data_IF_775331973949
#
_entry.id   IF_775331973949
#
_cell.length_a   1.000
_cell.length_b   1.000
_cell.length_c   1.000
_cell.angle_alpha   90.00
_cell.angle_beta   90.00
_cell.angle_gamma   90.00
#
_symmetry.space_group_name_H-M   'P 1'
#
loop_
_entity.id
_entity.type
_entity.pdbx_description
1 polymer ?
#
# COMPACT_ATOMS: atom_id res chain seq x y z
N UNK A 1 -10.06 7.33 15.79
CA UNK A 1 -11.01 6.40 15.37
C UNK A 1 -10.67 5.25 14.36
N UNK A 2 -10.36 5.97 12.93
CA UNK A 2 -10.23 5.24 11.57
C UNK A 2 -8.44 4.25 11.56
N UNK A 3 -7.99 4.88 12.46
CA UNK A 3 -6.12 4.83 12.85
C UNK A 3 -6.15 3.55 13.41
N UNK A 4 -6.66 3.30 14.36
CA UNK A 4 -7.21 1.72 14.95
C UNK A 4 -7.03 0.87 14.19
N UNK A 5 -8.49 1.09 13.15
CA UNK A 5 -9.22 0.21 12.29
C UNK A 5 -8.00 -0.32 11.42
N UNK A 6 -7.64 0.78 10.43
CA UNK A 6 -6.23 0.39 9.90
C UNK A 6 -4.96 -0.70 10.07
N UNK A 7 -4.69 0.25 11.32
CA UNK A 7 -3.66 -0.80 11.98
C UNK A 7 -3.83 -1.90 12.35
N UNK A 8 -5.01 -2.52 12.73
CA UNK A 8 -5.43 -3.39 13.57
C UNK A 8 -6.01 -4.48 12.29
N UNK A 9 -6.12 -3.95 11.09
CA UNK A 9 -7.01 -5.04 9.68
C UNK A 9 -5.28 -5.00 9.01
N UNK A 10 -4.36 -4.39 9.17
CA UNK A 10 -2.99 -4.60 8.50
C UNK A 10 -2.24 -5.95 9.72
N UNK A 11 -2.24 -5.54 10.84
CA UNK A 11 -1.97 -6.73 11.90
C UNK A 11 -2.61 -8.08 11.69
N UNK A 12 -3.91 -7.75 11.42
CA UNK A 12 -4.57 -9.17 11.39
C UNK A 12 -3.94 -9.77 9.80
N UNK A 13 -3.70 -9.03 8.24
CA UNK A 13 -2.90 -9.47 7.44
C UNK A 13 -2.09 -10.25 7.75
N UNK A 14 -1.08 -9.47 8.76
CA UNK A 14 0.16 -9.85 9.08
C UNK A 14 0.07 -11.32 9.42
N UNK A 15 -0.74 -11.36 10.83
CA UNK A 15 -0.72 -12.69 11.33
C UNK A 15 -1.37 -13.84 10.79
N UNK A 16 -2.76 -13.43 9.91
CA UNK A 16 -3.16 -14.42 9.36
C UNK A 16 -2.36 -15.17 8.16
N UNK A 17 -1.38 -14.38 7.07
CA UNK A 17 -0.48 -14.90 6.55
C UNK A 17 0.83 -15.66 7.35
N UNK A 18 0.29 -17.06 7.73
CA UNK A 18 1.37 -17.93 7.90
C UNK A 18 2.98 -18.42 6.65
N UNK A 19 2.41 -17.63 5.59
CA UNK A 19 3.76 -17.32 4.75
C UNK A 19 3.95 -16.21 4.17
N UNK A 20 5.42 -15.59 4.44
CA UNK A 20 5.97 -14.53 3.93
C UNK A 20 5.43 -14.20 2.70
N UNK A 21 5.50 -14.80 1.72
CA UNK A 21 5.00 -14.91 0.11
C UNK A 21 3.72 -14.50 0.40
N UNK A 22 2.53 -14.91 1.09
CA UNK A 22 1.29 -14.52 0.69
C UNK A 22 1.32 -13.30 1.48
N UNK A 23 2.23 -12.56 2.29
CA UNK A 23 1.88 -11.73 3.30
C UNK A 23 2.61 -10.29 1.85
N UNK A 24 3.73 -10.77 0.71
CA UNK A 24 4.10 -9.64 0.39
C UNK A 24 2.92 -9.25 -0.71
N UNK A 25 2.23 -10.27 -1.43
CA UNK A 25 0.82 -10.35 -2.23
C UNK A 25 0.20 -9.51 -1.70
N UNK A 26 -0.45 -9.79 -0.01
CA UNK A 26 -1.41 -8.52 0.56
C UNK A 26 -0.88 -7.10 0.35
N UNK A 27 0.36 -7.24 1.04
CA UNK A 27 0.84 -5.60 1.04
C UNK A 27 0.43 -5.10 -0.10
N UNK A 28 1.41 -5.92 -1.00
CA UNK A 28 1.05 -4.99 -2.43
C UNK A 28 -0.15 -5.01 -3.19
N UNK A 29 -1.50 -5.78 -3.02
CA UNK A 29 -2.59 -5.64 -3.26
C UNK A 29 -3.70 -4.08 -2.43
N UNK A 30 -3.01 -4.22 -1.60
CA UNK A 30 -3.16 -3.22 -0.65
C UNK A 30 -2.95 -2.05 -1.48
N UNK A 31 -1.69 -1.95 -1.46
CA UNK A 31 -1.06 -0.96 -1.87
C UNK A 31 -1.24 -0.22 -3.02
N UNK A 32 -1.32 -1.07 -4.35
CA UNK A 32 -2.01 -1.22 -5.32
C UNK A 32 -3.16 -0.29 -5.55
N UNK A 33 -4.23 -0.99 -4.94
CA UNK A 33 -5.29 -0.57 -4.48
C UNK A 33 -5.54 1.33 -4.12
N UNK A 34 -4.95 1.14 -3.05
CA UNK A 34 -4.80 2.54 -2.38
C UNK A 34 -4.27 3.88 -3.44
N UNK A 35 -2.81 3.31 -4.29
CA UNK A 35 -2.95 4.30 -6.00
C UNK A 35 -4.14 4.16 -6.94
N UNK A 36 -4.50 3.45 -7.13
CA UNK A 36 -5.47 3.23 -7.80
C UNK A 36 -6.63 4.50 -7.29
N UNK A 37 -6.95 4.21 -6.10
CA UNK A 37 -7.78 5.00 -5.39
C UNK A 37 -7.51 6.54 -5.57
N UNK A 38 -6.06 7.26 -5.26
CA UNK A 38 -5.31 7.92 -5.30
C UNK A 38 -5.75 8.34 -7.37
N UNK A 39 -5.32 7.86 -7.68
CA UNK A 39 -5.29 7.73 -9.23
C UNK A 39 -6.81 8.40 -9.61
N UNK A 40 -7.87 7.84 -9.48
CA UNK A 40 -9.36 8.63 -9.55
C UNK A 40 -9.24 9.33 -8.89
N UNK A 41 -9.42 9.86 -7.42
CA UNK A 41 -9.04 11.22 -6.52
C UNK A 41 -8.31 12.24 -7.47
N UNK A 42 -7.51 12.11 -8.38
CA UNK A 42 -6.39 13.18 -8.84
C UNK A 42 -6.92 13.61 -10.37
N UNK A 43 -7.77 12.64 -10.70
CA UNK A 43 -8.26 12.67 -12.31
C UNK A 43 -9.85 13.22 -12.06
N UNK A 44 -10.55 12.83 -11.14
CA UNK A 44 -11.99 13.43 -10.70
C UNK A 44 -11.94 14.49 -10.22
N UNK A 45 -10.90 14.98 -9.57
CA UNK A 45 -10.65 16.54 -8.95
C UNK A 45 -11.48 17.71 -9.68
N UNK A 46 -10.71 17.63 -10.52
CA UNK A 46 -11.52 19.21 -11.53
C UNK A 46 -13.13 18.51 -11.94
N UNK A 47 -13.39 17.90 -11.96
CA UNK A 47 -14.91 16.82 -13.24
C UNK A 47 -16.20 16.90 -11.56
N UNK A 48 -15.36 16.00 -10.50
CA UNK A 48 -16.25 16.08 -9.31
C UNK A 48 -15.71 15.93 -8.23
N UNK A 49 -15.14 17.40 -7.92
CA UNK A 49 -14.92 17.46 -6.55
C UNK A 49 -15.46 16.93 -5.28
N UNK A 50 -16.67 16.64 -4.95
CA UNK A 50 -17.61 15.84 -4.12
C UNK A 50 -16.58 14.28 -3.85
N UNK A 51 -16.34 13.78 -4.81
CA UNK A 51 -16.11 12.36 -4.67
C UNK A 51 -14.54 12.64 -4.74
N UNK A 52 -13.91 13.65 -5.11
CA UNK A 52 -12.36 13.83 -4.73
C UNK A 52 -12.05 13.95 -3.20
N UNK A 53 -13.28 14.76 -2.35
CA UNK A 53 -13.34 15.22 -1.16
C UNK A 53 -13.61 13.73 -0.23
N UNK A 54 -14.29 13.13 -0.89
CA UNK A 54 -14.79 12.19 -0.33
C UNK A 54 -13.19 10.74 0.04
N UNK A 55 -13.03 10.70 -1.38
CA UNK A 55 -11.66 9.73 -1.37
C UNK A 55 -10.67 10.30 -0.66
N UNK A 56 -10.38 11.44 -0.67
CA UNK A 56 -9.10 12.36 0.25
C UNK A 56 -9.61 11.81 1.89
N UNK A 57 -10.64 11.78 2.01
CA UNK A 57 -11.21 12.20 3.72
C UNK A 57 -11.24 10.62 3.92
N UNK A 58 -11.67 9.34 3.66
CA UNK A 58 -11.75 8.23 3.87
C UNK A 58 -10.29 7.32 3.54
N UNK A 59 -9.77 7.87 2.25
CA UNK A 59 -8.91 6.74 2.08
C UNK A 59 -7.16 7.90 1.81
N UNK A 60 -6.39 6.80 2.32
CA UNK A 60 -4.81 7.60 1.96
C UNK A 60 -4.35 7.13 0.64
N UNK A 61 -3.73 7.71 0.30
CA UNK A 61 -2.51 7.91 -1.12
C UNK A 61 -2.11 6.83 -1.67
N UNK A 62 -1.50 5.99 -0.46
CA UNK A 62 -0.75 5.12 -0.65
C UNK A 62 -0.43 4.49 0.60
N UNK A 63 0.50 3.08 1.33
CA UNK A 63 0.62 3.26 2.44
C UNK A 63 1.80 4.03 2.92
N UNK A 64 2.72 4.03 2.35
CA UNK A 64 3.66 5.15 2.87
C UNK A 64 3.19 6.56 3.38
N UNK A 65 2.38 7.26 2.75
CA UNK A 65 1.59 8.16 3.21
C UNK A 65 0.98 7.90 4.27
N UNK A 66 0.55 6.31 4.80
CA UNK A 66 0.21 6.20 5.99
C UNK A 66 1.05 6.32 6.87
N UNK A 67 2.25 5.86 6.78
CA UNK A 67 3.33 5.98 8.00
C UNK A 67 4.35 7.24 7.55
N UNK A 68 4.22 8.57 6.84
CA UNK A 68 4.53 9.69 6.83
C UNK A 68 3.48 10.54 7.48
N UNK A 69 2.30 10.09 7.89
CA UNK A 69 1.07 11.12 8.79
C UNK A 69 1.71 10.88 10.50
N UNK A 70 2.50 9.59 10.85
CA UNK A 70 3.31 9.29 12.07
C UNK A 70 4.90 9.41 12.18
N UNK A 71 5.43 9.70 11.00
CA UNK A 71 7.04 9.59 10.89
C UNK A 71 7.32 10.88 10.21
N UNK A 72 8.21 11.74 10.61
CA UNK A 72 8.29 12.85 9.37
C UNK A 72 8.92 12.78 8.37
N UNK A 73 8.90 13.11 7.40
CA UNK A 73 9.62 12.19 6.09
C UNK A 73 10.98 12.63 6.17
N UNK A 74 11.67 13.34 6.81
CA UNK A 74 13.02 13.55 6.71
C UNK A 74 13.66 12.77 8.34
N UNK A 75 12.74 11.90 8.58
CA UNK A 75 13.38 11.32 9.61
C UNK A 75 14.41 9.86 9.23
N UNK A 76 15.42 9.86 9.57
CA UNK A 76 16.18 8.23 9.33
C UNK A 76 14.93 7.45 9.66
N UNK A 77 14.29 7.31 10.38
CA UNK A 77 13.39 6.20 10.50
C UNK A 77 12.56 5.72 9.64
N UNK A 78 11.95 6.87 8.99
CA UNK A 78 10.84 6.90 7.90
C UNK A 78 12.02 6.54 6.57
N UNK A 79 12.99 7.01 6.16
CA UNK A 79 13.64 6.68 5.35
C UNK A 79 14.34 4.46 5.28
N UNK A 80 14.69 3.84 6.51
CA UNK A 80 14.56 2.87 6.25
C UNK A 80 13.75 1.96 6.30
N UNK A 81 12.31 2.44 6.70
CA UNK A 81 10.91 1.86 6.67
C UNK A 81 10.40 2.26 4.99
N UNK A 82 11.01 3.47 4.40
CA UNK A 82 10.73 3.33 2.68
C UNK A 82 11.19 2.42 2.31
N UNK A 83 12.80 1.99 2.30
CA UNK A 83 13.63 0.96 1.75
C UNK A 83 13.00 -0.25 2.19
N UNK A 84 12.27 -0.60 3.25
CA UNK A 84 11.44 -1.95 3.79
C UNK A 84 10.85 -1.90 2.60
N UNK A 85 9.49 -1.06 2.15
CA UNK A 85 8.27 -0.97 1.61
C UNK A 85 9.14 -1.78 -0.03
N UNK A 86 10.17 -1.06 -0.30
CA UNK A 86 10.68 -0.75 -1.66
C UNK A 86 11.63 -3.01 -1.54
N UNK A 87 11.88 -3.21 -0.78
CA UNK A 87 12.17 -4.94 -1.08
C UNK A 87 11.20 -5.65 -1.07
N UNK A 88 10.18 -5.64 -0.22
CA UNK A 88 8.85 -5.82 -0.32
C UNK A 88 8.36 -6.09 -1.96
N UNK A 89 8.39 -4.68 -2.19
CA UNK A 89 7.89 -4.80 -3.90
C UNK A 89 8.98 -5.28 -4.70
N UNK A 90 9.95 -5.73 -4.62
CA UNK A 90 11.14 -6.36 -5.21
C UNK A 90 10.78 -7.56 -5.01
N UNK A 91 10.13 -8.27 -3.98
CA UNK A 91 10.07 -9.51 -3.71
C UNK A 91 8.62 -9.71 -4.42
N UNK A 92 7.77 -8.71 -4.46
CA UNK A 92 6.33 -9.14 -5.29
C UNK A 92 6.67 -9.14 -6.52
N UNK A 93 7.59 -8.26 -6.92
CA UNK A 93 8.05 -8.15 -8.63
C UNK A 93 8.44 -9.68 -9.21
N UNK A 94 9.96 -10.31 -8.18
CA UNK A 94 10.46 -11.25 -8.44
C UNK A 94 9.50 -12.55 -8.15
N UNK A 95 8.18 -12.75 -7.23
CA UNK A 95 7.62 -14.13 -7.54
C UNK A 95 6.42 -14.00 -8.82
N UNK A 96 6.27 -12.43 -9.40
CA UNK A 96 5.22 -12.39 -10.60
C UNK A 96 6.10 -12.78 -11.43
N UNK A 97 6.76 -12.37 -11.67
CA UNK A 97 8.44 -12.84 -12.99
C UNK A 97 8.36 -14.15 -13.31
N UNK A 98 8.85 -15.01 -11.33
CA UNK A 98 9.08 -15.96 -11.25
C UNK A 98 7.34 -17.02 -11.73
N UNK A 99 6.57 -16.44 -11.82
CA UNK A 99 5.44 -17.04 -12.36
C UNK A 99 4.94 -17.10 -13.69
N UNK A 100 5.21 -16.25 -14.29
CA UNK A 100 5.11 -15.54 -15.64
C UNK A 100 5.93 -16.50 -16.48
N UNK A 101 7.40 -16.79 -15.87
CA UNK A 101 8.48 -17.62 -16.63
C UNK A 101 8.17 -19.17 -16.91
N UNK A 102 7.37 -19.29 -15.70
CA UNK A 102 6.71 -21.06 -15.48
C UNK A 102 5.32 -21.10 -16.36
N UNK A 103 4.82 -20.03 -17.11
CA UNK A 103 3.56 -20.17 -17.67
C UNK A 103 4.21 -20.50 -18.98
N UNK A 104 5.28 -19.88 -19.39
CA UNK A 104 5.51 -20.02 -20.62
C UNK A 104 6.32 -21.18 -20.87
N UNK A 105 6.17 -22.31 -20.24
CA UNK A 105 6.72 -23.77 -20.22
C UNK A 105 5.34 -24.63 -20.07
#
# INVERSE_FOLDING_TARGET
MDLFIILILLLIVIFYFRKFSSFVYAFALIDIFLRMLNFIRIYTAKSVPELSHLLYRYFPSDLLSVVAKYISRNSILFIIIAWGFLILYMCFWFYNFKYFLKKGK
#
